data_IF_068190022243
#
_entry.id   IF_068190022243
#
_cell.length_a   1.000
_cell.length_b   1.000
_cell.length_c   1.000
_cell.angle_alpha   90.00
_cell.angle_beta   90.00
_cell.angle_gamma   90.00
#
_symmetry.space_group_name_H-M   'P 1'
#
loop_
_entity.id
_entity.type
_entity.pdbx_description
1 polymer ?
#
# COMPACT_ATOMS: atom_id res chain seq x y z
N UNK A 1 -39.11 -14.97 30.47
CA UNK A 1 -38.11 -15.19 29.01
C UNK A 1 -37.50 -14.06 28.62
N UNK A 2 -36.66 -13.76 28.40
CA UNK A 2 -36.00 -12.25 27.54
C UNK A 2 -35.92 -12.95 26.45
N UNK A 3 -36.57 -12.15 25.53
CA UNK A 3 -36.45 -12.49 24.10
C UNK A 3 -34.84 -11.70 23.76
N UNK A 4 -34.07 -12.82 23.55
CA UNK A 4 -32.35 -12.39 22.53
C UNK A 4 -33.11 -11.49 21.12
N UNK A 5 -33.15 -10.31 20.34
CA UNK A 5 -33.32 -9.73 19.85
C UNK A 5 -31.72 -10.29 18.68
N UNK A 6 -31.27 -11.10 17.85
CA UNK A 6 -30.39 -11.46 17.41
C UNK A 6 -30.83 -10.61 16.24
N UNK A 7 -29.52 -9.49 16.78
CA UNK A 7 -28.67 -8.37 15.55
C UNK A 7 -27.71 -9.42 14.51
N UNK A 8 -28.84 -9.55 13.53
CA UNK A 8 -27.91 -9.87 12.24
C UNK A 8 -26.67 -8.98 11.51
N UNK A 9 -25.81 -8.67 12.11
CA UNK A 9 -24.93 -7.88 11.55
C UNK A 9 -24.31 -8.19 10.41
N UNK A 10 -25.10 -7.39 9.11
CA UNK A 10 -24.59 -7.82 7.37
C UNK A 10 -23.04 -7.33 7.36
N UNK A 11 -22.31 -9.21 7.62
CA UNK A 11 -21.48 -8.92 6.72
C UNK A 11 -20.99 -8.51 5.44
N UNK A 12 -20.55 -7.37 5.34
CA UNK A 12 -20.49 -6.86 3.86
C UNK A 12 -19.31 -7.51 3.64
N UNK A 13 -19.19 -8.76 2.62
CA UNK A 13 -18.36 -9.28 1.97
C UNK A 13 -17.87 -8.22 0.81
N UNK A 14 -16.64 -7.28 1.37
CA UNK A 14 -15.71 -6.41 0.46
C UNK A 14 -15.60 -7.53 -0.83
N UNK A 15 -16.08 -7.75 -2.44
CA UNK A 15 -15.64 -8.89 -3.03
C UNK A 15 -14.94 -7.86 -4.03
N UNK A 16 -13.58 -8.50 -3.70
CA UNK A 16 -11.72 -7.66 -4.12
C UNK A 16 -12.06 -8.02 -5.46
N UNK A 17 -13.00 -7.93 -6.33
CA UNK A 17 -12.17 -7.27 -7.66
C UNK A 17 -10.88 -7.37 -7.83
N UNK A 18 -10.35 -8.57 -7.77
CA UNK A 18 -8.80 -9.35 -7.92
C UNK A 18 -9.00 -8.92 -9.75
N UNK A 19 -8.50 -7.76 -10.57
CA UNK A 19 -8.34 -7.95 -11.62
C UNK A 19 -7.38 -9.17 -12.22
N UNK A 20 -8.47 -10.03 -12.69
CA UNK A 20 -7.72 -11.47 -13.63
C UNK A 20 -6.81 -10.45 -14.39
N UNK A 21 -5.28 -10.90 -13.66
CA UNK A 21 -4.37 -10.12 -14.87
C UNK A 21 -3.65 -11.76 -15.66
N UNK A 22 -4.14 -11.53 -17.32
CA UNK A 22 -3.30 -12.57 -17.93
C UNK A 22 -1.71 -11.70 -17.65
N UNK A 23 -0.98 -11.96 -17.10
CA UNK A 23 0.03 -11.57 -16.86
C UNK A 23 1.34 -12.41 -17.58
N UNK A 24 1.89 -11.54 -18.56
CA UNK A 24 2.82 -11.37 -19.05
C UNK A 24 4.26 -11.12 -18.33
N UNK A 25 4.01 -10.54 -17.58
CA UNK A 25 4.81 -10.11 -16.93
C UNK A 25 5.10 -10.52 -15.65
N UNK A 26 6.51 -11.32 -15.50
CA UNK A 26 7.32 -11.06 -14.06
C UNK A 26 7.43 -10.74 -13.35
N UNK A 27 6.61 -10.49 -12.05
CA UNK A 27 6.57 -9.78 -10.83
C UNK A 27 7.31 -10.78 -10.10
N UNK A 28 8.56 -10.50 -9.67
CA UNK A 28 9.66 -11.21 -8.81
C UNK A 28 10.03 -10.59 -7.43
N UNK A 29 8.42 -10.49 -6.76
CA UNK A 29 8.71 -9.56 -5.37
C UNK A 29 8.77 -10.84 -4.22
N UNK A 30 10.42 -10.87 -3.79
CA UNK A 30 10.71 -11.70 -2.86
C UNK A 30 9.84 -11.45 -1.33
N UNK A 31 8.47 -12.16 -1.03
CA UNK A 31 7.84 -11.50 0.21
C UNK A 31 8.64 -11.51 1.28
N UNK A 32 9.65 -12.66 1.47
CA UNK A 32 10.62 -12.80 2.73
C UNK A 32 11.60 -11.68 2.67
N UNK A 33 11.66 -10.63 2.09
CA UNK A 33 12.74 -9.10 2.16
C UNK A 33 11.07 -8.13 2.67
N UNK A 34 10.34 -8.39 2.57
CA UNK A 34 9.42 -7.02 2.90
C UNK A 34 8.39 -7.43 3.78
N UNK A 35 7.96 -8.67 4.21
CA UNK A 35 7.40 -9.31 5.53
C UNK A 35 7.80 -9.05 6.78
N UNK A 36 7.23 -8.66 7.76
CA UNK A 36 7.27 -8.56 9.31
C UNK A 36 7.49 -7.16 9.50
N UNK A 37 7.93 -7.08 11.18
CA UNK A 37 7.64 -5.49 11.81
C UNK A 37 8.80 -4.92 11.71
N UNK A 38 8.50 -3.41 10.82
CA UNK A 38 9.43 -2.43 11.05
C UNK A 38 8.84 -1.33 12.07
N UNK A 39 10.20 -0.96 12.57
CA UNK A 39 9.91 -0.46 13.80
C UNK A 39 10.45 1.34 13.29
N UNK A 40 9.93 2.27 13.57
CA UNK A 40 10.27 3.84 13.12
C UNK A 40 9.75 5.26 13.50
N UNK A 41 9.07 5.73 12.66
CA UNK A 41 8.64 6.87 13.29
C UNK A 41 7.10 7.89 12.21
N UNK A 42 6.59 8.72 12.69
CA UNK A 42 6.09 9.05 12.11
C UNK A 42 6.22 11.17 12.28
N UNK A 43 6.00 11.08 11.28
CA UNK A 43 6.29 12.53 10.70
C UNK A 43 5.27 13.32 10.41
N UNK A 44 4.49 14.20 11.09
CA UNK A 44 2.88 15.11 10.96
C UNK A 44 3.53 16.24 10.21
N UNK A 45 3.34 16.64 8.74
CA UNK A 45 3.57 17.92 8.11
C UNK A 45 2.84 19.28 9.10
N UNK A 46 1.51 18.88 9.18
CA UNK A 46 0.72 19.75 9.56
C UNK A 46 1.59 20.73 11.11
N UNK A 47 1.73 19.60 11.86
CA UNK A 47 2.20 19.96 13.23
C UNK A 47 3.41 20.56 13.29
N UNK A 48 4.24 19.54 12.17
CA UNK A 48 6.03 19.47 11.92
C UNK A 48 6.18 18.73 13.63
N UNK A 49 5.58 17.88 14.16
CA UNK A 49 5.91 16.51 14.85
C UNK A 49 6.37 14.98 14.40
N UNK A 50 7.08 14.96 14.96
CA UNK A 50 7.62 13.55 14.87
C UNK A 50 7.46 12.75 16.31
N UNK A 51 6.48 11.65 15.63
CA UNK A 51 6.69 10.46 16.52
C UNK A 51 7.32 9.13 16.84
N UNK A 52 7.98 8.93 17.72
CA UNK A 52 9.33 7.54 17.28
C UNK A 52 8.00 6.36 17.78
N UNK A 53 8.60 5.12 18.11
CA UNK A 53 8.20 3.93 18.40
C UNK A 53 6.64 3.81 17.74
N UNK A 54 6.62 4.17 16.36
CA UNK A 54 5.68 3.61 15.67
C UNK A 54 6.37 2.22 15.06
N UNK A 55 5.10 1.45 14.49
CA UNK A 55 5.28 0.19 14.77
C UNK A 55 4.92 -0.37 13.14
N UNK A 56 5.31 -0.51 12.21
CA UNK A 56 4.51 -1.14 10.63
C UNK A 56 4.38 -2.65 10.49
N UNK A 57 3.10 -3.38 10.73
CA UNK A 57 3.34 -4.83 10.62
C UNK A 57 3.28 -5.00 9.52
N UNK A 58 3.65 -5.73 8.78
CA UNK A 58 3.45 -6.63 7.07
C UNK A 58 3.16 -8.03 6.81
N UNK A 59 2.15 -7.93 6.58
CA UNK A 59 1.95 -9.47 5.88
C UNK A 59 1.46 -10.00 4.60
N UNK A 60 1.53 -10.92 4.24
CA UNK A 60 1.19 -10.94 2.66
C UNK A 60 -0.26 -11.55 3.16
N UNK A 61 -1.02 -11.47 1.67
CA UNK A 61 -2.59 -10.91 1.66
C UNK A 61 -2.97 -11.67 0.32
N UNK A 62 -2.09 -11.91 -0.50
CA UNK A 62 -2.42 -12.42 -1.78
C UNK A 62 -1.22 -12.85 -2.39
N UNK A 63 -0.87 -13.11 -3.96
CA UNK A 63 0.12 -13.61 -4.84
C UNK A 63 0.91 -11.78 -4.74
N UNK A 64 0.31 -10.80 -4.85
CA UNK A 64 1.24 -9.34 -5.28
C UNK A 64 0.42 -8.50 -4.01
N UNK A 65 0.02 -8.67 -3.09
CA UNK A 65 -1.04 -7.93 -2.00
C UNK A 65 -0.37 -8.51 -1.06
N UNK A 66 -0.04 -7.49 -0.19
CA UNK A 66 0.31 -7.02 1.26
C UNK A 66 -0.97 -6.62 1.83
N UNK A 67 -1.21 -6.55 3.07
CA UNK A 67 -1.68 -5.82 4.15
C UNK A 67 -0.27 -5.49 5.18
N UNK A 68 -0.89 -4.23 5.81
CA UNK A 68 0.03 -3.03 6.83
C UNK A 68 -0.87 -2.85 8.17
N UNK A 69 -0.39 -3.03 9.40
CA UNK A 69 -0.96 -2.35 10.23
C UNK A 69 0.18 -1.46 10.44
N UNK A 70 -0.31 -0.27 11.03
CA UNK A 70 0.69 0.95 11.21
C UNK A 70 -0.05 1.11 12.23
N UNK A 71 0.87 1.49 13.69
CA UNK A 71 0.31 1.86 15.18
C UNK A 71 1.16 2.05 15.71
N UNK A 72 1.01 2.96 16.75
CA UNK A 72 1.89 3.99 17.54
C UNK A 72 1.53 5.01 17.41
N UNK A 73 2.06 6.04 19.33
CA UNK A 73 1.65 7.23 19.13
C UNK A 73 0.62 7.65 19.05
N UNK A 74 -0.65 6.93 19.18
CA UNK A 74 -2.11 7.57 19.00
C UNK A 74 -2.04 7.50 17.52
N UNK A 75 -1.41 6.81 16.88
CA UNK A 75 -1.72 6.22 15.19
C UNK A 75 -2.26 4.99 15.03
N UNK A 76 -3.05 4.63 14.57
CA UNK A 76 -3.59 2.70 13.65
C UNK A 76 -4.65 2.93 13.18
N UNK A 77 -3.90 2.61 11.63
CA UNK A 77 -4.68 2.46 10.63
C UNK A 77 -4.27 0.77 9.80
N UNK A 78 -4.72 0.27 9.25
CA UNK A 78 -4.81 -0.93 8.29
C UNK A 78 -5.15 -0.89 7.29
N UNK A 79 -4.52 -1.02 6.17
CA UNK A 79 -4.32 -0.80 4.81
C UNK A 79 -3.53 -1.43 3.96
N UNK A 80 -4.24 -2.03 2.81
CA UNK A 80 -3.87 -3.11 1.77
C UNK A 80 -3.34 -2.46 0.43
N UNK A 81 -2.01 -3.34 -0.37
CA UNK A 81 -1.07 -2.40 -1.24
C UNK A 81 -0.72 -3.63 -2.22
N UNK A 82 -1.03 -3.17 -3.30
CA UNK A 82 -0.05 -4.07 -4.44
C UNK A 82 1.26 -4.03 -4.07
N UNK A 83 2.61 -4.91 -4.64
CA UNK A 83 3.73 -5.03 -4.14
C UNK A 83 4.24 -5.18 -6.01
N UNK A 84 5.11 -4.70 -6.63
CA UNK A 84 5.95 -4.71 -7.45
C UNK A 84 7.30 -4.63 -7.70
N UNK A 85 8.19 -5.61 -8.28
CA UNK A 85 9.42 -5.86 -8.22
C UNK A 85 9.84 -4.41 -9.25
N UNK A 86 11.18 -3.86 -8.62
CA UNK A 86 11.86 -2.47 -8.66
C UNK A 86 13.54 -2.73 -8.90
N UNK A 87 13.58 -3.77 -9.10
CA UNK A 87 15.49 -3.87 -8.77
C UNK A 87 16.01 -4.03 -7.06
N UNK A 88 16.33 -3.19 -6.84
CA UNK A 88 16.92 -2.80 -5.37
C UNK A 88 15.60 -2.82 -4.06
N UNK A 89 14.61 -2.26 -5.19
CA UNK A 89 13.21 -1.81 -4.04
C UNK A 89 12.17 -3.16 -4.67
N UNK A 90 10.93 -2.61 -3.62
CA UNK A 90 9.55 -3.29 -4.05
C UNK A 90 8.75 -2.23 -4.07
N UNK A 91 8.46 -1.42 -5.04
CA UNK A 91 7.36 -0.28 -5.31
C UNK A 91 6.18 -1.42 -4.68
N UNK A 92 4.92 0.09 -4.16
CA UNK A 92 3.84 0.04 -4.28
C UNK A 92 2.90 0.60 -4.80
N UNK A 93 1.55 0.14 -4.87
CA UNK A 93 0.29 0.66 -5.07
C UNK A 93 -0.73 0.40 -4.54
N UNK A 94 -1.71 1.50 -4.14
CA UNK A 94 -3.42 0.79 -4.30
C UNK A 94 -3.85 0.59 -5.64
N UNK A 95 -4.84 -0.57 -5.14
CA UNK A 95 -5.40 -1.33 -6.37
C UNK A 95 -6.84 -0.82 -6.35
N UNK A 96 -7.42 -1.41 -7.16
CA UNK A 96 -9.00 -1.59 -7.51
C UNK A 96 -9.84 0.28 -7.25
N UNK A 97 -11.05 -0.06 -6.31
CA UNK A 97 -11.58 1.16 -6.05
C UNK A 97 -10.72 2.06 -5.07
N UNK A 98 -9.65 1.64 -4.17
CA UNK A 98 -8.46 2.47 -3.73
C UNK A 98 -7.56 3.30 -4.47
N UNK A 99 -6.65 2.62 -5.73
CA UNK A 99 -6.71 3.00 -6.74
C UNK A 99 -7.23 4.31 -7.19
N UNK A 100 -8.59 4.07 -7.91
CA UNK A 100 -9.44 5.14 -8.36
C UNK A 100 -9.92 6.00 -7.21
N UNK A 101 -10.07 6.00 -6.07
CA UNK A 101 -10.39 7.44 -5.00
C UNK A 101 -8.84 8.04 -5.13
N UNK A 102 -7.50 7.04 -4.85
CA UNK A 102 -6.21 7.93 -5.05
C UNK A 102 -6.13 8.60 -6.20
N UNK A 103 -6.31 8.49 -7.34
CA UNK A 103 -6.00 8.57 -8.99
C UNK A 103 -6.84 9.32 -9.36
N UNK A 104 -8.27 9.30 -9.28
CA UNK A 104 -9.73 9.87 -9.72
C UNK A 104 -9.62 9.47 -11.31
N UNK A 105 -8.77 7.82 -11.28
CA UNK A 105 -9.25 7.44 -12.97
C UNK A 105 -9.03 6.12 -12.27
N UNK A 106 -9.64 5.15 -13.13
CA UNK A 106 -9.63 3.50 -13.04
C UNK A 106 -8.14 3.41 -13.71
N UNK A 107 -7.65 1.98 -13.47
CA UNK A 107 -6.34 1.42 -13.72
C UNK A 107 -6.84 0.72 -15.11
N UNK A 108 -5.82 1.86 -15.94
CA UNK A 108 -5.99 0.90 -17.52
C UNK A 108 -5.45 -0.37 -18.03
N UNK A 109 -6.50 -1.04 -17.97
CA UNK A 109 -6.16 -2.63 -18.35
C UNK A 109 -5.58 -2.65 -19.58
N UNK A 110 -4.76 -1.69 -19.97
CA UNK A 110 -3.95 -2.03 -21.85
C UNK A 110 -2.58 -2.40 -21.20
N UNK A 111 -2.83 -4.08 -22.18
CA UNK A 111 -2.30 -4.56 -22.36
C UNK A 111 -0.47 -4.12 -23.17
N UNK A 112 0.17 -3.30 -22.40
CA UNK A 112 1.35 -3.30 -22.56
C UNK A 112 2.20 -4.42 -22.95
N UNK A 113 2.59 -5.10 -24.03
CA UNK A 113 3.86 -5.63 -24.07
C UNK A 113 4.50 -5.15 -23.23
N UNK A 114 5.81 -6.33 -22.17
CA UNK A 114 6.46 -6.14 -21.41
C UNK A 114 7.92 -5.40 -22.65
N UNK A 115 8.28 -4.63 -21.77
CA UNK A 115 9.16 -4.42 -22.66
C UNK A 115 10.73 -4.84 -22.73
N UNK A 116 11.53 -6.02 -23.12
CA UNK A 116 12.92 -6.43 -22.29
C UNK A 116 13.07 -5.72 -21.53
N UNK A 117 13.95 -6.21 -20.21
CA UNK A 117 14.55 -5.39 -19.44
C UNK A 117 13.64 -4.31 -18.54
N UNK A 118 12.52 -4.20 -18.57
CA UNK A 118 11.68 -3.22 -18.01
C UNK A 118 11.54 -4.23 -16.57
N UNK A 119 11.10 -3.19 -15.36
CA UNK A 119 10.95 -3.98 -14.08
C UNK A 119 8.84 -4.31 -14.26
N UNK A 120 8.75 -4.80 -13.24
CA UNK A 120 7.30 -5.24 -13.02
C UNK A 120 6.70 -3.74 -12.78
N UNK A 121 7.22 -2.77 -11.72
CA UNK A 121 7.18 -1.47 -11.48
C UNK A 121 6.84 -0.70 -13.13
N UNK A 122 8.15 -0.72 -13.69
CA UNK A 122 7.75 -0.08 -14.83
C UNK A 122 6.42 -0.29 -16.11
N UNK A 123 5.91 -1.58 -16.01
CA UNK A 123 5.30 -1.96 -16.83
C UNK A 123 4.09 -1.48 -15.92
N UNK A 124 3.86 -1.74 -14.91
CA UNK A 124 2.57 -1.19 -14.03
C UNK A 124 2.03 0.18 -14.00
N UNK A 125 3.67 1.04 -13.97
CA UNK A 125 3.44 2.57 -14.34
C UNK A 125 2.95 2.70 -16.07
N UNK A 126 3.37 2.12 -16.96
CA UNK A 126 3.33 2.74 -18.28
C UNK A 126 1.78 2.28 -18.53
N UNK A 127 1.39 0.85 -17.75
CA UNK A 127 -0.25 0.54 -18.00
C UNK A 127 -1.25 1.63 -17.51
N UNK A 128 -0.96 1.85 -16.20
CA UNK A 128 -1.92 2.04 -15.01
C UNK A 128 -2.08 3.64 -14.75
N UNK A 129 -0.62 4.32 -14.83
CA UNK A 129 -0.77 5.20 -14.66
C UNK A 129 -0.32 6.49 -15.24
N UNK A 130 -1.03 8.13 -14.94
CA UNK A 130 -0.44 9.42 -15.65
C UNK A 130 0.70 10.15 -15.20
N UNK A 131 1.44 10.83 -15.77
CA UNK A 131 2.47 11.41 -15.00
C UNK A 131 2.07 12.23 -14.16
N UNK A 132 1.01 12.66 -13.56
CA UNK A 132 0.57 13.53 -12.72
C UNK A 132 0.61 12.75 -11.32
N UNK A 133 0.25 11.27 -11.47
CA UNK A 133 0.31 10.56 -10.38
C UNK A 133 1.15 10.39 -9.29
N UNK A 134 1.18 11.07 -8.62
CA UNK A 134 2.37 10.24 -7.33
C UNK A 134 2.18 9.05 -6.60
N UNK A 135 3.28 8.46 -6.26
CA UNK A 135 3.50 7.27 -5.62
C UNK A 135 3.87 7.36 -3.84
N UNK A 136 3.45 6.92 -2.98
CA UNK A 136 3.31 7.37 -1.56
C UNK A 136 4.07 6.05 -0.77
N UNK A 137 4.77 5.12 -1.06
CA UNK A 137 5.49 4.26 -0.42
C UNK A 137 6.35 3.45 -1.40
N UNK A 138 7.42 2.30 -0.66
CA UNK A 138 8.60 1.80 -1.24
C UNK A 138 9.08 0.50 0.18
N UNK A 139 9.84 -0.61 -0.42
CA UNK A 139 10.26 -1.18 0.51
C UNK A 139 11.75 -0.95 -0.26
N UNK A 140 12.71 -0.71 0.66
CA UNK A 140 14.24 -0.48 0.23
C UNK A 140 14.77 -2.11 0.82
N UNK A 141 15.49 -3.28 -0.47
CA UNK A 141 15.59 -4.32 0.79
C UNK A 141 17.05 -4.32 0.66
N UNK A 142 17.98 -3.34 0.64
CA UNK A 142 19.55 -3.36 0.78
C UNK A 142 19.47 -3.07 2.34
N UNK A 143 18.69 -2.43 2.65
CA UNK A 143 18.58 -1.81 4.16
C UNK A 143 17.17 -2.29 5.15
N UNK A 144 16.54 -3.06 4.76
CA UNK A 144 15.29 -3.61 5.45
C UNK A 144 14.16 -2.44 5.58
N UNK A 145 14.02 -0.86 4.82
CA UNK A 145 13.63 -0.17 5.05
C UNK A 145 12.10 -0.21 4.59
N UNK A 146 11.47 0.43 5.25
CA UNK A 146 9.89 0.90 4.75
C UNK A 146 9.35 2.11 5.23
N UNK A 147 9.11 2.77 4.10
CA UNK A 147 8.57 4.48 4.06
C UNK A 147 7.54 4.40 3.36
N UNK A 148 6.29 5.02 3.94
CA UNK A 148 5.25 5.52 3.38
C UNK A 148 4.68 6.56 3.79
N UNK A 149 4.33 7.74 2.58
CA UNK A 149 3.62 8.99 3.04
C UNK A 149 1.70 8.95 2.73
N UNK A 150 0.93 9.38 4.01
CA UNK A 150 0.17 8.84 4.28
C UNK A 150 -0.72 10.44 4.20
N UNK A 151 -1.78 10.31 3.14
CA UNK A 151 -2.47 11.54 2.72
C UNK A 151 -3.45 11.99 3.69
N UNK A 152 -3.62 12.94 4.20
CA UNK A 152 -4.42 13.51 5.56
C UNK A 152 -5.61 14.40 5.09
N UNK A 153 -6.83 14.36 5.62
CA UNK A 153 -7.38 15.52 4.78
C UNK A 153 -9.06 15.04 6.10
N UNK A 154 -8.87 16.80 6.89
CA UNK A 154 -9.28 17.09 7.81
C UNK A 154 -10.52 18.08 7.64
N UNK A 155 -11.12 18.56 8.28
CA UNK A 155 -12.21 19.90 8.20
C UNK A 155 -11.74 20.97 7.21
N UNK A 156 -10.23 21.44 7.88
CA UNK A 156 -9.66 22.58 7.34
C UNK A 156 -8.43 22.70 6.51
N UNK A 157 -7.99 21.20 6.94
CA UNK A 157 -6.85 21.00 6.03
C UNK A 157 -6.37 19.85 5.48
N UNK A 158 -5.72 20.07 4.34
CA UNK A 158 -4.76 18.73 3.63
C UNK A 158 -3.30 18.41 4.24
N UNK A 159 -2.97 17.24 4.69
CA UNK A 159 -1.56 17.19 4.90
C UNK A 159 -1.33 15.76 4.97
N UNK A 160 -0.14 16.16 5.54
CA UNK A 160 0.26 14.34 5.39
C UNK A 160 0.67 13.54 6.24
N UNK A 161 1.08 12.45 6.27
CA UNK A 161 1.83 12.15 7.96
C UNK A 161 2.98 11.06 7.09
N UNK A 162 4.36 11.32 7.38
CA UNK A 162 4.91 10.47 6.59
C UNK A 162 5.99 9.39 7.95
N UNK A 163 5.16 7.59 7.36
CA UNK A 163 6.30 6.40 8.06
C UNK A 163 7.36 6.66 7.69
N UNK A 164 8.60 6.60 8.21
CA UNK A 164 9.46 6.20 7.90
C UNK A 164 10.27 4.54 8.99
N UNK A 165 10.43 3.43 8.55
CA UNK A 165 10.96 2.15 9.59
C UNK A 165 12.00 1.23 9.35
N UNK A 166 12.53 0.71 9.49
CA UNK A 166 13.22 -0.60 9.46
C UNK A 166 13.37 -1.78 10.27
N UNK A 167 13.36 -3.11 9.49
CA UNK A 167 12.26 -4.34 10.10
C UNK A 167 13.96 -4.76 10.64
N UNK A 168 14.08 -5.02 12.25
CA UNK A 168 14.75 -5.68 12.82
C UNK A 168 15.00 -7.39 12.48
#
# INVERSE_FOLDING_TARGET
MKTFKLLLGAFILLSFSSCNKKNNSVNNVNFAEIVGTYQGSLFNNLTNITTDSVYAEITKAGDELIQIHCFGGGFDTTYMLNVYDNGDYTMVCMNGNAFQNQYGHACNSSNMMNKSGSTAWDNHMAANHISSDVHFGSFNMKNHSFNYDFTMKDNLNNYSIKYNGVRN
#
